data_IF_910301398379
#
_entry.id   IF_910301398379
#
_cell.length_a   1.000
_cell.length_b   1.000
_cell.length_c   1.000
_cell.angle_alpha   90.00
_cell.angle_beta   90.00
_cell.angle_gamma   90.00
#
_symmetry.space_group_name_H-M   'P 1'
#
loop_
_entity.id
_entity.type
_entity.pdbx_description
1 polymer ?
#
# COMPACT_ATOMS: atom_id res chain seq x y z
N UNK A 1 1.92 6.12 1.31
CA UNK A 1 3.30 6.11 0.48
C UNK A 1 2.74 6.05 -0.77
N UNK A 2 3.08 7.30 -1.75
CA UNK A 2 2.76 6.72 -3.19
C UNK A 2 4.23 7.05 -4.14
N UNK A 3 3.84 5.91 -5.09
CA UNK A 3 4.82 5.35 -6.30
C UNK A 3 4.26 5.52 -7.40
N UNK A 4 5.21 5.09 -8.54
CA UNK A 4 5.03 4.73 -9.86
C UNK A 4 5.73 3.45 -9.73
N UNK A 5 4.70 2.91 -11.14
CA UNK A 5 5.26 0.91 -11.69
C UNK A 5 4.98 1.49 -13.43
N UNK A 6 5.51 0.36 -14.31
CA UNK A 6 4.78 0.37 -15.07
C UNK A 6 4.12 -0.72 -15.42
N UNK A 7 2.78 -0.47 -16.19
CA UNK A 7 1.35 -1.29 -16.01
C UNK A 7 1.71 -2.75 -16.66
N UNK A 8 1.96 -3.82 -16.75
CA UNK A 8 1.99 -5.12 -17.03
C UNK A 8 1.14 -5.45 -18.05
N UNK A 9 -0.17 -5.02 -18.38
CA UNK A 9 -0.72 -4.88 -19.67
C UNK A 9 0.01 -3.55 -20.63
N UNK A 10 -0.31 -2.54 -20.61
CA UNK A 10 0.13 -1.10 -21.88
C UNK A 10 1.33 -0.56 -21.70
N UNK A 11 2.31 -1.47 -21.23
CA UNK A 11 3.63 -0.42 -20.18
C UNK A 11 3.31 1.03 -19.99
N UNK A 12 2.45 1.44 -19.62
CA UNK A 12 1.72 2.93 -19.26
C UNK A 12 2.17 3.30 -18.09
N UNK A 13 2.99 4.32 -17.96
CA UNK A 13 3.58 4.93 -16.65
C UNK A 13 2.06 5.03 -15.28
N UNK A 14 2.23 3.76 -14.17
CA UNK A 14 0.85 4.01 -13.50
C UNK A 14 1.30 4.24 -12.27
N UNK A 15 0.89 5.56 -11.65
CA UNK A 15 0.44 5.78 -10.10
C UNK A 15 0.36 4.73 -9.35
N UNK A 16 0.84 4.39 -7.65
CA UNK A 16 1.07 3.41 -7.41
C UNK A 16 0.43 3.97 -5.73
N UNK A 17 -0.14 3.16 -4.80
CA UNK A 17 0.15 3.62 -3.51
C UNK A 17 0.03 2.26 -2.22
N UNK A 18 0.49 2.70 -1.21
CA UNK A 18 1.25 1.65 -0.47
C UNK A 18 0.41 2.14 1.07
N UNK A 19 -0.51 1.72 1.64
CA UNK A 19 -0.61 2.18 2.82
C UNK A 19 0.56 1.60 4.20
N UNK A 20 0.92 2.85 4.57
CA UNK A 20 2.24 2.46 6.02
C UNK A 20 1.56 2.72 7.09
N UNK A 21 1.68 2.13 8.35
CA UNK A 21 1.73 2.09 9.56
C UNK A 21 2.97 1.88 10.42
N UNK A 22 2.84 3.16 11.29
CA UNK A 22 4.40 2.88 12.15
C UNK A 22 4.67 1.62 13.39
N UNK A 23 3.30 1.21 13.27
CA UNK A 23 2.92 0.07 14.42
C UNK A 23 1.95 -0.16 14.48
N UNK A 24 1.47 -1.59 14.52
CA UNK A 24 0.46 -2.51 14.94
C UNK A 24 -0.33 -3.30 15.82
N UNK A 25 -1.46 -3.39 16.09
CA UNK A 25 -2.19 -4.48 16.61
C UNK A 25 -2.78 -5.58 15.76
N UNK A 26 -2.31 -7.10 15.83
CA UNK A 26 -2.82 -7.88 15.25
C UNK A 26 -3.89 -8.67 16.01
N UNK A 27 -5.30 -8.79 15.29
CA UNK A 27 -6.07 -9.76 15.74
C UNK A 27 -6.51 -10.81 14.93
N UNK A 28 -6.20 -11.95 15.87
CA UNK A 28 -6.57 -13.24 14.98
C UNK A 28 -7.38 -14.26 15.83
N UNK A 29 -7.28 -15.27 15.70
CA UNK A 29 -8.18 -16.37 16.00
C UNK A 29 -7.26 -16.85 17.68
N UNK A 30 -6.20 -16.30 17.93
CA UNK A 30 -5.13 -16.83 19.00
C UNK A 30 -5.44 -15.66 19.74
N UNK A 31 -5.80 -14.26 19.50
CA UNK A 31 -6.23 -13.27 20.34
C UNK A 31 -5.48 -11.87 19.74
N UNK A 32 -4.94 -11.01 20.39
CA UNK A 32 -4.56 -9.59 20.28
C UNK A 32 -3.39 -9.43 20.61
N UNK A 33 -2.21 -9.32 19.22
CA UNK A 33 -0.81 -9.45 19.78
C UNK A 33 -0.49 -7.89 19.07
N UNK A 34 0.52 -7.35 19.85
CA UNK A 34 1.10 -5.99 19.71
C UNK A 34 2.58 -6.79 18.68
N UNK A 35 2.61 -5.61 17.50
CA UNK A 35 3.45 -5.88 16.77
C UNK A 35 4.83 -5.18 16.86
N UNK A 36 4.72 -3.87 17.63
CA UNK A 36 5.06 -2.33 17.83
C UNK A 36 6.05 -2.11 16.35
N UNK A 37 6.02 -2.80 15.51
CA UNK A 37 6.98 -2.20 14.24
C UNK A 37 5.72 -1.76 13.24
N UNK A 38 6.70 -0.94 12.24
CA UNK A 38 6.13 -0.46 10.98
C UNK A 38 5.83 -1.62 10.14
N UNK A 39 4.62 -1.59 9.30
CA UNK A 39 4.02 -2.65 8.24
C UNK A 39 3.96 -1.92 7.03
N UNK A 40 3.74 -2.27 6.26
CA UNK A 40 2.91 -2.00 4.83
C UNK A 40 1.87 -3.04 4.69
N UNK A 41 0.33 -2.08 4.55
CA UNK A 41 -0.54 -3.12 4.14
C UNK A 41 -0.72 -4.10 2.60
N UNK A 42 -1.23 -4.82 2.89
CA UNK A 42 -1.10 -5.59 1.54
C UNK A 42 -2.50 -6.31 1.83
N UNK A 43 -3.07 -6.57 0.25
CA UNK A 43 -4.49 -7.34 0.00
C UNK A 43 -5.51 -6.94 0.94
N UNK A 44 -6.16 -5.60 1.43
CA UNK A 44 -6.35 -5.16 2.02
C UNK A 44 -7.66 -4.64 1.18
N UNK A 45 -8.64 -5.97 2.68
CA UNK A 45 -9.90 -6.27 1.83
C UNK A 45 -11.28 -5.58 2.85
N UNK A 46 -10.53 -4.70 3.83
CA UNK A 46 -11.44 -3.75 4.19
C UNK A 46 -10.80 -2.70 5.08
N UNK A 47 -11.19 -1.47 5.11
CA UNK A 47 -10.57 -0.25 5.80
C UNK A 47 -11.73 0.33 6.51
N UNK A 48 -11.84 0.94 7.39
CA UNK A 48 -12.65 2.09 8.04
C UNK A 48 -12.90 3.26 7.25
N UNK A 49 -14.22 3.89 7.44
CA UNK A 49 -14.56 4.60 6.25
C UNK A 49 -13.51 5.99 6.28
N UNK A 50 -13.60 6.32 7.29
CA UNK A 50 -12.40 7.52 7.00
C UNK A 50 -11.42 7.20 6.23
N UNK A 51 -10.44 6.45 6.24
CA UNK A 51 -9.36 5.82 6.08
C UNK A 51 -9.85 5.33 4.36
N UNK A 52 -10.18 4.93 4.15
CA UNK A 52 -10.99 4.70 2.75
C UNK A 52 -11.40 6.00 2.53
N UNK A 53 -11.89 7.16 2.78
CA UNK A 53 -12.12 8.44 2.06
C UNK A 53 -10.93 8.98 1.59
N UNK A 54 -9.76 9.08 2.81
CA UNK A 54 -8.83 9.80 2.58
C UNK A 54 -7.67 8.93 1.49
N UNK A 55 -8.08 7.81 1.23
CA UNK A 55 -7.22 6.74 -0.13
C UNK A 55 -7.79 7.30 -0.73
N UNK A 56 -8.95 7.30 -1.10
CA UNK A 56 -10.08 7.71 -2.55
C UNK A 56 -9.37 9.17 -2.97
N UNK A 57 -9.17 9.68 -2.08
CA UNK A 57 -8.88 11.28 -2.28
C UNK A 57 -7.51 11.86 -2.68
N UNK A 58 -6.89 10.66 -2.15
CA UNK A 58 -5.24 10.79 -2.22
C UNK A 58 -5.04 9.86 -3.67
N UNK A 59 -5.51 8.71 -4.02
CA UNK A 59 -5.38 7.75 -4.29
C UNK A 59 -6.66 7.13 -5.38
N UNK A 60 -7.03 7.66 -5.92
CA UNK A 60 -8.74 7.20 -6.79
C UNK A 60 -8.38 5.66 -7.89
N UNK A 61 -7.23 5.68 -8.34
CA UNK A 61 -6.63 4.75 -8.91
C UNK A 61 -6.43 3.39 -8.16
N UNK A 62 -6.67 3.71 -6.83
CA UNK A 62 -6.46 2.28 -5.40
C UNK A 62 -7.74 2.46 -4.76
N UNK A 63 -8.35 1.32 -5.75
CA UNK A 63 -9.96 0.70 -5.22
C UNK A 63 -9.87 -0.61 -5.11
N UNK A 64 -11.04 -1.03 -4.72
CA UNK A 64 -11.59 -2.40 -4.26
C UNK A 64 -11.83 -2.90 -6.14
N UNK A 65 -11.40 -4.23 -5.82
CA UNK A 65 -11.66 -5.28 -7.54
C UNK A 65 -11.90 -6.27 -6.83
N UNK A 66 -12.54 -7.38 -7.81
CA UNK A 66 -12.14 -8.92 -7.25
C UNK A 66 -11.40 -9.10 -8.45
N UNK A 67 -10.45 -10.01 -7.77
CA UNK A 67 -9.32 -10.34 -8.60
C UNK A 67 -10.11 -11.96 -9.45
N UNK A 68 -9.85 -12.23 -10.79
CA UNK A 68 -9.94 -13.26 -11.39
C UNK A 68 -9.29 -14.40 -11.15
N UNK A 69 -8.40 -13.94 -10.04
CA UNK A 69 -7.06 -15.33 -10.24
C UNK A 69 -7.30 -16.01 -8.85
N UNK A 70 -7.64 -15.26 -7.60
CA UNK A 70 -8.34 -15.22 -6.08
C UNK A 70 -9.36 -15.69 -5.75
N UNK A 71 -10.07 -15.30 -6.52
CA UNK A 71 -11.60 -14.55 -6.28
C UNK A 71 -12.11 -13.62 -5.06
N UNK A 72 -10.81 -13.53 -4.84
CA UNK A 72 -10.62 -12.34 -3.84
C UNK A 72 -10.73 -10.88 -4.35
N UNK A 73 -11.39 -10.21 -2.74
CA UNK A 73 -11.73 -8.95 -3.86
C UNK A 73 -11.10 -7.85 -2.39
N UNK A 74 -10.00 -7.24 -3.22
CA UNK A 74 -9.14 -6.21 -2.00
C UNK A 74 -9.32 -5.18 -3.33
N UNK A 75 -8.49 -3.88 -2.24
CA UNK A 75 -7.95 -2.32 -2.54
C UNK A 75 -6.64 -3.12 -4.03
N UNK A 76 -6.91 -2.79 -4.83
CA UNK A 76 -6.54 -2.83 -5.92
C UNK A 76 -5.86 -1.63 -6.56
N UNK A 77 -4.65 -1.29 -7.12
CA UNK A 77 -4.22 -0.55 -8.21
C UNK A 77 -4.61 -0.69 -9.42
N UNK A 78 -5.25 0.16 -10.34
CA UNK A 78 -5.41 0.26 -11.81
C UNK A 78 -5.11 1.28 -12.44
N UNK A 79 -4.20 1.06 -13.34
CA UNK A 79 -3.16 1.20 -14.36
C UNK A 79 -4.45 2.88 -14.77
N UNK A 80 -4.02 3.90 -14.86
CA UNK A 80 -4.97 5.30 -14.86
C UNK A 80 -4.67 5.44 -16.68
N UNK A 81 -4.23 4.84 -17.35
CA UNK A 81 -4.29 4.97 -19.16
C UNK A 81 -4.85 3.82 -19.39
N UNK A 82 -5.28 2.70 -19.02
CA UNK A 82 -6.02 1.34 -19.94
C UNK A 82 -6.60 0.63 -18.78
N UNK A 83 -7.18 1.45 -17.66
CA UNK A 83 -7.81 0.63 -16.42
C UNK A 83 -7.87 -0.64 -15.95
N UNK A 84 -6.74 -1.38 -16.48
CA UNK A 84 -6.16 -2.76 -16.58
C UNK A 84 -5.86 -2.51 -15.20
N UNK A 85 -6.10 -3.71 -13.89
CA UNK A 85 -5.95 -3.89 -12.83
C UNK A 85 -4.46 -4.40 -13.06
N UNK A 86 -3.56 -4.31 -11.55
CA UNK A 86 -2.49 -4.58 -11.67
C UNK A 86 -2.35 -4.96 -10.52
N UNK A 87 -3.11 -5.08 -9.14
CA UNK A 87 -2.71 -5.92 -8.11
C UNK A 87 -1.58 -5.85 -7.35
N UNK A 88 -1.55 -6.17 -6.07
CA UNK A 88 -0.87 -5.84 -5.14
C UNK A 88 0.60 -6.71 -5.15
N UNK A 89 0.48 -8.45 -6.20
CA UNK A 89 1.70 -8.80 -6.87
C UNK A 89 2.55 -8.39 -7.04
N UNK A 90 2.70 -7.51 -7.84
CA UNK A 90 3.31 -6.98 -9.03
C UNK A 90 3.96 -5.27 -7.78
N UNK A 91 2.94 -4.81 -7.80
CA UNK A 91 3.19 -3.78 -6.82
C UNK A 91 4.34 -3.86 -5.56
N UNK A 92 4.26 -4.74 -4.45
CA UNK A 92 4.80 -5.32 -3.91
C UNK A 92 5.73 -6.15 -4.17
N UNK A 93 6.09 -6.48 -5.42
CA UNK A 93 7.53 -7.35 -5.49
C UNK A 93 8.78 -6.97 -5.46
N UNK A 94 9.69 -7.24 -5.57
CA UNK A 94 11.36 -7.01 -5.69
C UNK A 94 11.54 -5.78 -6.44
N UNK A 95 11.10 -6.18 -7.83
CA UNK A 95 11.16 -4.48 -8.58
C UNK A 95 9.78 -3.73 -8.54
N UNK A 96 8.93 -3.89 -7.55
CA UNK A 96 8.33 -3.26 -7.21
C UNK A 96 8.53 -1.87 -6.36
N UNK A 97 7.61 -0.75 -6.47
CA UNK A 97 8.28 0.45 -5.54
C UNK A 97 8.27 0.64 -4.87
N UNK A 98 7.61 -0.62 -3.93
CA UNK A 98 7.86 -1.15 -1.59
C UNK A 98 8.53 -1.72 -1.88
N UNK A 99 9.34 -1.88 -2.49
CA UNK A 99 10.95 -2.89 -2.37
C UNK A 99 12.39 -2.47 -2.12
N UNK A 100 12.05 -0.69 -1.28
CA UNK A 100 12.99 0.04 -1.59
C UNK A 100 14.52 -0.89 -1.30
N UNK A 101 15.83 -0.87 -1.86
CA UNK A 101 17.03 -1.36 -1.49
C UNK A 101 18.00 -0.55 -0.68
N UNK A 102 17.56 1.11 -0.94
CA UNK A 102 18.13 1.90 -0.45
C UNK A 102 17.58 3.22 0.08
N UNK A 103 17.97 4.34 1.13
CA UNK A 103 17.46 5.50 1.25
C UNK A 103 17.26 6.43 -0.10
N UNK A 104 18.30 6.10 -1.07
CA UNK A 104 17.74 7.31 -2.39
C UNK A 104 16.49 6.54 -2.89
N UNK A 105 16.21 5.17 -2.87
CA UNK A 105 14.57 4.52 -3.37
C UNK A 105 14.02 5.06 -2.91
N UNK A 106 14.18 5.33 -1.54
CA UNK A 106 12.88 5.16 -0.51
C UNK A 106 12.53 6.50 -0.80
N UNK A 107 13.59 7.60 -0.11
CA UNK A 107 13.40 9.21 -1.00
C UNK A 107 12.39 9.10 -2.00
N UNK A 108 12.48 8.04 -3.23
CA UNK A 108 11.61 8.81 -4.49
C UNK A 108 10.36 8.80 -4.01
N UNK A 109 9.68 7.58 -2.85
CA UNK A 109 8.42 7.51 -2.80
C UNK A 109 7.84 8.86 -2.09
N UNK A 110 6.66 9.25 -1.67
CA UNK A 110 6.08 10.00 -1.62
C UNK A 110 5.04 9.64 -0.25
N UNK A 111 5.37 10.40 0.59
CA UNK A 111 4.77 10.19 1.81
C UNK A 111 3.23 11.09 2.02
N UNK A 112 2.62 10.58 2.31
CA UNK A 112 1.36 11.86 2.37
C UNK A 112 0.77 11.24 3.96
N UNK A 113 1.09 12.00 5.04
CA UNK A 113 0.79 12.14 5.95
C UNK A 113 -1.12 11.65 6.35
N UNK A 114 -1.37 10.89 7.24
CA UNK A 114 -2.48 10.38 7.52
C UNK A 114 -3.08 10.89 8.67
N UNK A 115 -4.79 10.78 9.09
CA UNK A 115 -4.78 11.65 10.29
C UNK A 115 -5.23 11.09 11.59
N UNK A 116 -4.59 9.64 11.72
CA UNK A 116 -5.13 9.18 13.00
C UNK A 116 -4.61 7.56 13.15
N UNK A 117 -4.97 6.71 13.80
CA UNK A 117 -4.98 4.95 13.63
C UNK A 117 -6.47 5.09 12.88
N UNK A 118 -5.90 3.52 11.93
CA UNK A 118 -6.90 3.01 11.00
C UNK A 118 -7.31 1.07 11.31
N UNK A 119 -8.33 1.11 11.06
CA UNK A 119 -8.88 -0.31 11.52
C UNK A 119 -8.84 -0.64 9.98
N UNK A 120 -8.32 -2.14 9.90
CA UNK A 120 -8.36 -2.82 8.36
C UNK A 120 -8.21 -4.21 8.64
N UNK A 121 -8.66 -5.13 7.44
CA UNK A 121 -8.67 -6.21 7.09
C UNK A 121 -7.31 -6.20 5.75
N UNK A 122 -6.33 -6.62 6.84
CA UNK A 122 -5.51 -7.09 5.88
C UNK A 122 -4.20 -7.55 5.71
N UNK A 123 -3.05 -8.14 4.59
CA UNK A 123 -2.22 -8.67 5.36
C UNK A 123 -1.03 -7.72 6.01
N UNK A 124 0.18 -7.71 6.97
CA UNK A 124 1.26 -6.74 6.83
C UNK A 124 2.52 -7.35 6.60
N UNK A 125 3.52 -6.38 6.11
CA UNK A 125 4.53 -6.84 5.52
C UNK A 125 5.88 -5.84 6.11
N UNK A 126 6.46 -6.24 6.91
CA UNK A 126 7.36 -5.72 8.07
C UNK A 126 8.78 -5.71 6.87
N UNK A 127 9.88 -4.59 7.12
CA UNK A 127 11.21 -4.58 7.06
C UNK A 127 11.80 -3.44 7.45
N UNK A 128 13.05 -3.13 8.01
CA UNK A 128 13.85 -2.40 8.59
C UNK A 128 14.28 -1.11 7.82
N UNK A 129 13.40 -0.71 6.67
CA UNK A 129 13.60 0.70 6.17
C UNK A 129 12.22 1.48 6.51
N UNK A 130 10.68 0.85 7.39
CA UNK A 130 10.11 1.23 7.81
C UNK A 130 9.83 2.71 8.81
N UNK A 131 10.73 2.00 9.54
CA UNK A 131 10.98 3.41 10.74
C UNK A 131 11.51 4.65 9.85
N UNK A 132 12.08 4.62 8.56
CA UNK A 132 12.71 5.65 8.06
C UNK A 132 11.43 6.28 7.09
N UNK A 133 10.52 5.95 7.12
CA UNK A 133 9.81 6.25 6.21
C UNK A 133 9.33 8.07 6.37
N UNK A 134 8.96 8.39 7.57
CA UNK A 134 8.84 10.10 8.12
C UNK A 134 10.16 10.40 7.39
N UNK A 135 11.07 9.81 7.66
CA UNK A 135 11.90 10.90 7.90
C UNK A 135 12.71 11.07 6.47
N UNK A 136 12.99 9.93 5.22
CA UNK A 136 13.30 9.90 4.12
C UNK A 136 12.67 10.17 3.10
N UNK A 137 11.62 9.74 3.25
CA UNK A 137 10.32 9.68 1.94
C UNK A 137 10.31 11.45 1.58
N UNK A 138 9.64 11.76 0.54
CA UNK A 138 9.87 13.13 -0.05
C UNK A 138 8.07 13.68 0.37
N UNK A 139 7.48 14.53 1.29
CA UNK A 139 6.81 14.96 1.67
C UNK A 139 5.94 15.89 0.89
N UNK A 140 4.47 15.16 1.03
CA UNK A 140 3.27 15.68 0.03
C UNK A 140 3.10 17.21 0.76
#
# INVERSE_FOLDING_TARGET
MLGHTECHFCHGPTPTAALWVPSFEEHDDEGLVDQGEGALLRYIERLDEGTAAFVAGHAPWLRFATTRTSGQSYLAHHCTTCGALQGDHFVFSPDGPYWPQSDVELGRLTFVQGFGPLTAQASAGQSAWMDRVPLTCTQA
#
